data_IF_739625618979
#
_entry.id   IF_739625618979
#
_cell.length_a   1.000
_cell.length_b   1.000
_cell.length_c   1.000
_cell.angle_alpha   90.00
_cell.angle_beta   90.00
_cell.angle_gamma   90.00
#
_symmetry.space_group_name_H-M   'P 1'
#
loop_
_entity.id
_entity.type
_entity.pdbx_description
1 polymer ?
#
# COMPACT_ATOMS: atom_id res chain seq x y z
N UNK A 1 -5.87 -12.09 5.48
CA UNK A 1 -6.62 -12.74 4.06
C UNK A 1 -8.20 -12.09 3.85
N UNK A 2 -8.83 -12.36 4.61
CA UNK A 2 -10.33 -12.01 5.02
C UNK A 2 -10.54 -10.16 5.03
N UNK A 3 -9.84 -9.62 5.30
CA UNK A 3 -9.71 -8.29 5.15
C UNK A 3 -9.81 -7.89 3.44
N UNK A 4 -9.18 -8.40 2.88
CA UNK A 4 -8.04 -8.36 1.60
C UNK A 4 -9.40 -9.11 0.69
N UNK A 5 -9.89 -9.98 0.89
CA UNK A 5 -11.23 -10.36 0.05
C UNK A 5 -12.39 -9.54 -0.17
N UNK A 6 -12.70 -9.14 0.89
CA UNK A 6 -14.26 -8.16 1.21
C UNK A 6 -13.45 -6.58 -0.01
N UNK A 7 -12.24 -6.32 0.31
CA UNK A 7 -11.91 -4.99 -0.81
C UNK A 7 -11.47 -5.57 -2.39
N UNK A 8 -10.95 -6.93 -2.49
CA UNK A 8 -11.22 -7.69 -3.93
C UNK A 8 -12.34 -7.42 -4.00
N UNK A 9 -13.42 -8.00 -3.53
CA UNK A 9 -14.64 -8.18 -4.14
C UNK A 9 -15.52 -6.94 -4.74
N UNK A 10 -15.03 -5.56 -3.61
CA UNK A 10 -16.04 -4.55 -4.15
C UNK A 10 -15.13 -4.19 -5.73
N UNK A 11 -13.63 -4.50 -5.72
CA UNK A 11 -13.02 -4.13 -6.69
C UNK A 11 -13.54 -4.70 -8.48
N UNK A 12 -13.88 -5.97 -7.77
CA UNK A 12 -14.81 -7.20 -8.96
C UNK A 12 -16.27 -6.59 -9.07
N UNK A 13 -16.99 -5.90 -7.76
CA UNK A 13 -18.21 -5.93 -7.90
C UNK A 13 -18.28 -3.96 -9.23
N UNK A 14 -17.66 -3.80 -8.55
CA UNK A 14 -17.49 -2.10 -9.15
C UNK A 14 -17.03 -1.66 -10.52
N UNK A 15 -16.71 -3.24 -11.28
CA UNK A 15 -15.48 -3.33 -12.75
C UNK A 15 -14.56 -2.75 -12.82
N UNK A 16 -14.05 -2.57 -10.97
CA UNK A 16 -12.22 -1.57 -11.70
C UNK A 16 -11.11 -2.86 -11.79
N UNK A 17 -11.74 -4.11 -11.57
CA UNK A 17 -10.78 -5.12 -11.70
C UNK A 17 -11.78 -6.71 -12.44
N UNK A 18 -10.98 -6.91 -13.97
CA UNK A 18 -11.73 -8.04 -14.44
C UNK A 18 -11.15 -9.50 -13.39
N UNK A 19 -12.17 -10.61 -13.40
CA UNK A 19 -12.21 -11.95 -12.66
C UNK A 19 -10.44 -11.97 -12.96
N UNK A 20 -9.81 -12.19 -14.16
CA UNK A 20 -8.49 -12.43 -14.52
C UNK A 20 -7.80 -11.69 -13.29
N UNK A 21 -7.90 -10.16 -13.53
CA UNK A 21 -6.98 -9.57 -12.38
C UNK A 21 -6.97 -9.51 -11.07
N UNK A 22 -8.22 -10.10 -10.90
CA UNK A 22 -8.78 -10.92 -9.47
C UNK A 22 -7.52 -11.71 -9.15
N UNK A 23 -7.72 -12.67 -9.73
CA UNK A 23 -7.17 -13.69 -9.12
C UNK A 23 -5.53 -13.74 -9.42
N UNK A 24 -4.78 -12.98 -10.08
CA UNK A 24 -3.34 -12.95 -10.22
C UNK A 24 -3.22 -11.55 -8.47
N UNK A 25 -4.29 -10.66 -8.22
CA UNK A 25 -4.12 -9.74 -7.36
C UNK A 25 -4.06 -10.83 -6.48
N UNK A 26 -4.58 -12.10 -6.05
CA UNK A 26 -4.48 -12.44 -4.68
C UNK A 26 -3.50 -13.53 -4.13
N UNK A 27 -3.42 -13.98 -5.69
CA UNK A 27 -2.09 -14.37 -5.64
C UNK A 27 -0.46 -13.60 -5.24
N UNK A 28 -0.56 -12.90 -6.44
CA UNK A 28 0.69 -11.67 -5.91
C UNK A 28 0.85 -11.45 -4.44
N UNK A 29 -0.57 -10.76 -3.91
CA UNK A 29 -0.72 -10.62 -2.21
C UNK A 29 -0.31 -11.70 -1.79
N UNK A 30 -0.25 -12.96 -1.70
CA UNK A 30 0.17 -14.14 -0.92
C UNK A 30 1.27 -14.01 -1.19
N UNK A 31 2.36 -13.94 -1.79
CA UNK A 31 3.90 -13.91 -2.52
C UNK A 31 4.24 -13.40 -1.75
N UNK A 32 3.95 -12.02 -1.64
CA UNK A 32 4.08 -11.15 -0.86
C UNK A 32 4.11 -11.04 0.48
N UNK A 33 3.15 -11.51 0.91
CA UNK A 33 2.77 -11.73 2.34
C UNK A 33 3.22 -12.70 2.86
N UNK A 34 3.74 -13.53 2.26
CA UNK A 34 4.96 -14.99 2.26
C UNK A 34 6.10 -14.52 2.75
N UNK A 35 6.62 -13.47 1.76
CA UNK A 35 8.43 -13.14 1.50
C UNK A 35 7.95 -11.97 3.42
N UNK A 36 7.14 -11.09 3.44
CA UNK A 36 7.37 -10.66 4.81
C UNK A 36 7.37 -11.22 5.58
N UNK A 37 6.84 -11.92 6.06
CA UNK A 37 6.66 -13.05 7.24
C UNK A 37 7.76 -14.29 7.46
N UNK A 38 8.70 -14.21 6.65
CA UNK A 38 10.18 -14.90 6.82
C UNK A 38 10.51 -14.50 8.06
N UNK A 39 11.63 -15.56 8.59
CA UNK A 39 12.10 -15.16 9.44
C UNK A 39 13.25 -14.30 9.52
N UNK A 40 13.89 -14.27 7.97
CA UNK A 40 15.00 -13.35 7.42
C UNK A 40 14.30 -12.65 7.02
N UNK A 41 13.79 -11.26 7.31
CA UNK A 41 13.20 -10.60 6.68
C UNK A 41 14.23 -9.33 5.56
N UNK A 42 13.73 -9.05 4.74
CA UNK A 42 14.39 -8.35 3.61
C UNK A 42 13.94 -6.77 3.43
N UNK A 43 14.66 -5.58 3.35
CA UNK A 43 14.14 -4.52 3.00
C UNK A 43 13.18 -4.32 1.58
N UNK A 44 14.23 -5.00 0.65
CA UNK A 44 13.35 -5.56 -0.71
C UNK A 44 12.12 -5.77 -0.56
N UNK A 45 11.61 -7.02 0.36
CA UNK A 45 10.33 -7.59 0.58
C UNK A 45 9.76 -6.66 0.44
N UNK A 46 9.87 -5.70 1.53
CA UNK A 46 8.59 -4.75 1.97
C UNK A 46 8.73 -3.53 1.04
N UNK A 47 9.69 -3.45 0.38
CA UNK A 47 9.76 -2.38 -1.07
C UNK A 47 9.06 -2.54 -1.94
N UNK A 48 9.18 -4.17 -2.19
CA UNK A 48 8.56 -4.34 -3.35
C UNK A 48 7.03 -4.65 -3.61
N UNK A 49 6.64 -5.03 -2.14
CA UNK A 49 5.22 -5.31 -1.84
C UNK A 49 4.58 -3.88 -1.77
N UNK A 50 5.62 -2.91 -1.51
CA UNK A 50 4.93 -1.94 -1.13
C UNK A 50 4.83 -1.00 -2.72
N UNK A 51 5.90 -1.23 -3.81
CA UNK A 51 5.36 -0.74 -5.09
C UNK A 51 4.30 -1.63 -5.65
N UNK A 52 4.32 -2.97 -5.50
CA UNK A 52 3.25 -3.18 -6.66
C UNK A 52 1.67 -3.09 -5.78
N UNK A 53 1.30 -2.42 -4.46
CA UNK A 53 0.48 -1.77 -3.98
C UNK A 53 -0.17 -0.86 -4.66
N UNK A 54 1.29 0.22 -4.71
CA UNK A 54 1.53 1.78 -5.35
C UNK A 54 0.64 1.73 -6.63
N UNK A 55 1.40 0.61 -7.28
CA UNK A 55 0.65 0.58 -8.85
C UNK A 55 -0.29 0.29 -8.99
N UNK A 56 -0.82 -0.70 -8.42
CA UNK A 56 -2.45 -0.70 -8.27
C UNK A 56 -3.38 0.44 -7.62
N UNK A 57 -2.89 1.36 -7.26
CA UNK A 57 -3.66 2.44 -6.65
C UNK A 57 -3.40 3.11 -8.33
N UNK A 58 -2.22 3.17 -8.68
CA UNK A 58 -2.11 3.98 -9.52
C UNK A 58 -2.78 3.36 -11.30
N UNK A 59 -3.19 1.95 -11.41
CA UNK A 59 -3.73 1.66 -12.16
C UNK A 59 -5.48 1.78 -11.93
N UNK A 60 -5.42 1.85 -10.57
CA UNK A 60 -7.26 2.31 -10.36
C UNK A 60 -7.42 3.62 -10.91
N UNK A 61 -6.69 4.37 -10.24
CA UNK A 61 -6.85 6.26 -10.57
C UNK A 61 -7.53 6.40 -12.34
N UNK A 62 -5.79 5.19 -12.63
CA UNK A 62 -6.87 5.78 -14.38
C UNK A 62 -7.77 5.13 -14.42
N UNK A 63 -8.50 3.90 -14.21
CA UNK A 63 -9.62 3.59 -14.74
C UNK A 63 -10.70 4.06 -13.86
N UNK A 64 -10.91 4.86 -12.64
CA UNK A 64 -11.52 5.73 -12.60
C UNK A 64 -11.77 6.96 -13.54
N UNK A 65 -10.70 7.11 -13.21
CA UNK A 65 -10.32 8.70 -14.68
C UNK A 65 -11.32 8.67 -15.64
N UNK A 66 -10.95 7.43 -16.37
CA UNK A 66 -11.87 6.80 -17.75
C UNK A 66 -13.37 6.88 -17.24
N UNK A 67 -13.66 6.49 -16.22
CA UNK A 67 -15.24 6.04 -16.12
C UNK A 67 -16.14 7.17 -15.69
N UNK A 68 -14.78 7.83 -14.63
CA UNK A 68 -16.33 9.30 -14.04
C UNK A 68 -16.72 8.66 -12.58
N UNK A 69 -16.11 7.32 -12.40
CA UNK A 69 -16.91 6.60 -11.20
C UNK A 69 -16.00 6.44 -9.84
N UNK A 70 -16.87 7.14 -8.89
CA UNK A 70 -16.18 7.40 -7.46
C UNK A 70 -16.88 6.29 -6.44
N UNK A 71 -17.62 5.66 -6.70
CA UNK A 71 -17.93 4.49 -6.51
C UNK A 71 -17.42 3.72 -5.12
N UNK A 72 -17.58 3.28 -3.91
CA UNK A 72 -17.12 2.36 -3.11
C UNK A 72 -15.11 3.14 -2.83
N UNK A 73 -14.57 4.35 -3.24
CA UNK A 73 -13.39 4.76 -3.08
C UNK A 73 -12.66 4.58 -1.84
N UNK A 74 -13.25 4.66 -0.62
CA UNK A 74 -12.61 4.72 0.54
C UNK A 74 -12.88 3.05 0.99
N UNK A 75 -13.77 2.41 0.89
CA UNK A 75 -13.38 0.96 1.30
C UNK A 75 -12.51 0.35 -0.29
N UNK A 76 -12.05 0.66 -1.68
CA UNK A 76 -11.25 -0.05 -2.05
C UNK A 76 -9.49 0.96 -2.10
N UNK A 77 -9.39 2.36 -2.93
CA UNK A 77 -8.62 3.06 -2.63
C UNK A 77 -7.99 3.02 -1.03
N UNK A 78 -8.99 3.22 -0.12
CA UNK A 78 -8.30 3.76 1.12
C UNK A 78 -8.03 2.43 1.58
N UNK A 79 -8.40 1.41 1.52
CA UNK A 79 -7.94 0.17 2.03
C UNK A 79 -6.50 0.02 1.93
N UNK A 80 -6.39 0.15 0.52
CA UNK A 80 -5.08 -0.08 -0.20
C UNK A 80 -3.99 1.10 0.88
N UNK A 81 -4.53 2.56 0.52
CA UNK A 81 -3.74 3.02 1.42
C UNK A 81 -3.27 3.13 2.66
N UNK A 82 -4.32 2.36 3.39
CA UNK A 82 -3.75 2.35 5.14
C UNK A 82 -2.57 0.70 4.91
N UNK A 83 -2.84 -0.28 3.82
CA UNK A 83 -1.90 -1.16 3.93
C UNK A 83 -0.32 -0.38 3.99
N UNK A 84 -0.46 0.13 2.65
CA UNK A 84 1.20 0.66 2.36
C UNK A 84 1.76 1.49 3.58
N UNK A 85 0.89 2.00 4.10
CA UNK A 85 1.22 2.82 5.34
C UNK A 85 1.55 2.08 6.83
N UNK A 86 0.67 0.96 6.66
CA UNK A 86 1.03 0.00 7.66
C UNK A 86 2.33 -1.18 7.37
N UNK A 87 2.76 -1.12 5.81
CA UNK A 87 4.01 -1.96 5.63
C UNK A 87 5.17 -0.89 6.08
N UNK A 88 4.58 0.49 5.42
CA UNK A 88 6.29 1.63 6.15
C UNK A 88 6.42 1.76 7.12
N UNK A 89 5.44 1.57 8.23
CA UNK A 89 5.86 1.92 9.42
C UNK A 89 6.63 0.14 10.02
N UNK A 90 6.18 -0.58 9.54
CA UNK A 90 6.84 -2.01 10.29
C UNK A 90 8.19 -1.73 9.31
N UNK A 91 8.62 -1.42 8.18
CA UNK A 91 9.63 -1.30 7.09
C UNK A 91 10.91 -0.02 8.66
N UNK A 92 10.05 1.04 8.42
CA UNK A 92 10.79 1.61 9.67
C UNK A 92 11.49 1.59 10.66
N UNK A 93 10.40 0.74 11.23
CA UNK A 93 10.59 0.41 12.84
C UNK A 93 11.97 -1.11 13.22
N UNK A 94 12.29 -1.65 11.74
CA UNK A 94 12.72 -2.76 11.20
C UNK A 94 14.74 -1.80 11.07
N UNK A 95 14.04 -0.89 10.27
CA UNK A 95 15.26 -0.25 9.37
C UNK A 95 15.66 1.42 9.63
N UNK A 96 15.61 1.62 10.63
CA UNK A 96 15.19 2.66 11.31
C UNK A 96 16.18 4.04 11.02
N UNK A 97 17.47 3.32 11.04
CA UNK A 97 18.13 4.34 11.10
C UNK A 97 18.45 4.70 8.86
N UNK A 98 18.08 3.74 8.04
CA UNK A 98 17.86 4.07 6.95
C UNK A 98 16.98 5.44 6.45
N UNK A 99 17.56 6.22 6.32
CA UNK A 99 17.23 7.56 6.19
C UNK A 99 15.73 7.99 4.62
N UNK A 100 16.10 7.01 3.30
CA UNK A 100 15.68 6.60 2.65
C UNK A 100 14.48 6.25 2.40
N UNK A 101 14.18 5.23 3.75
CA UNK A 101 12.57 4.38 3.74
C UNK A 101 11.85 5.72 4.23
N UNK A 102 12.44 6.77 5.43
CA UNK A 102 11.31 7.43 6.34
C UNK A 102 10.90 8.58 4.74
N UNK A 103 11.65 8.98 4.25
CA UNK A 103 11.71 10.38 2.67
C UNK A 103 10.84 9.29 1.93
N UNK A 104 10.60 7.52 1.88
CA UNK A 104 9.69 7.36 0.86
C UNK A 104 8.58 7.45 1.54
N UNK A 105 8.19 7.23 2.89
CA UNK A 105 6.82 7.21 3.72
C UNK A 105 6.34 8.54 3.82
N UNK A 106 7.17 9.67 3.87
CA UNK A 106 7.27 10.92 3.74
C UNK A 106 6.00 10.97 2.51
N UNK A 107 6.82 10.71 1.21
CA UNK A 107 6.39 10.98 0.05
C UNK A 107 5.35 10.76 -0.71
N UNK A 108 5.33 9.26 0.29
CA UNK A 108 3.57 8.60 -0.06
C UNK A 108 2.49 9.50 0.66
N UNK A 109 2.95 10.09 2.02
CA UNK A 109 1.63 10.81 2.90
C UNK A 109 1.44 11.47 1.94
N UNK A 110 2.05 12.63 1.72
CA UNK A 110 1.86 13.73 0.87
C UNK A 110 0.97 13.84 -0.42
N UNK A 111 1.51 12.45 -1.57
CA UNK A 111 0.80 11.97 -2.48
C UNK A 111 -0.61 11.54 -1.99
N UNK A 112 -0.90 10.89 -0.64
CA UNK A 112 -1.97 10.39 -0.55
C UNK A 112 -2.86 11.72 0.29
N UNK A 113 -2.53 12.46 0.31
CA UNK A 113 -3.25 13.50 1.24
C UNK A 113 -3.40 13.53 2.21
N UNK A 114 -2.26 13.13 3.21
CA UNK A 114 -2.62 12.64 4.26
C UNK A 114 -1.29 13.45 5.56
N UNK A 115 -1.43 14.61 5.25
CA UNK A 115 -0.44 15.85 5.55
C UNK A 115 -0.36 16.21 6.87
N UNK A 116 -1.18 15.86 7.60
CA UNK A 116 -1.53 15.95 9.07
C UNK A 116 -0.10 15.13 9.86
N UNK A 117 0.30 13.15 9.27
CA UNK A 117 0.91 12.55 9.10
C UNK A 117 2.22 12.89 8.79
N UNK A 118 2.23 14.17 8.59
CA UNK A 118 4.14 13.73 7.62
C UNK A 118 4.55 14.44 8.78
N UNK A 119 4.50 15.53 9.92
CA UNK A 119 4.97 16.04 10.81
C UNK A 119 5.61 14.91 11.49
N UNK A 120 4.60 14.09 11.97
CA UNK A 120 4.48 13.20 13.48
C UNK A 120 5.91 11.97 12.66
N UNK A 121 5.91 11.84 11.33
CA UNK A 121 6.88 10.92 10.61
C UNK A 121 8.39 11.78 10.73
N UNK A 122 8.64 13.31 10.54
CA UNK A 122 9.79 13.51 10.52
C UNK A 122 10.26 13.75 11.31
N UNK A 123 9.52 13.75 12.88
CA UNK A 123 9.58 13.94 13.83
C UNK A 123 10.25 12.64 14.60
N UNK A 124 10.04 11.74 14.09
CA UNK A 124 10.36 10.12 14.35
C UNK A 124 11.47 10.15 14.33
N UNK A 125 11.85 10.63 12.44
CA UNK A 125 12.74 10.21 12.31
C UNK A 125 14.15 10.91 12.64
N UNK A 126 13.99 11.80 12.90
CA UNK A 126 15.16 12.74 13.92
C UNK A 126 15.22 11.98 15.17
N UNK A 127 14.40 11.44 15.81
CA UNK A 127 14.59 10.70 16.97
C UNK A 127 15.61 9.69 16.71
N UNK A 128 15.45 8.53 15.60
CA UNK A 128 16.11 7.55 15.36
C UNK A 128 17.04 7.47 14.42
N UNK A 129 16.79 8.26 13.33
CA UNK A 129 18.15 8.14 11.98
C UNK A 129 19.03 8.69 12.24
#
# INVERSE_FOLDING_TARGET
>A
MEEMLGEVEQMERVNLLEPKEVKELIKKRKDFKYKIQKKTKEKGDFLGYIQYETNLLSLLAMRRESTGYEHKKSEIEGAIRVRINKLFKILEHRFQSDVSVWLSHIHFLKSSGWEASVSRIYLRMLQVA
#
